data_IF_982658833349
#
_entry.id   IF_982658833349
#
_cell.length_a   1.000
_cell.length_b   1.000
_cell.length_c   1.000
_cell.angle_alpha   90.00
_cell.angle_beta   90.00
_cell.angle_gamma   90.00
#
_symmetry.space_group_name_H-M   'P 1'
#
loop_
_entity.id
_entity.type
_entity.pdbx_description
1 polymer ?
#
# COMPACT_ATOMS: atom_id res chain seq x y z
N UNK A 1 -15.23 -14.79 -11.94
CA UNK A 1 -13.48 -14.34 -11.79
C UNK A 1 -13.58 -12.75 -11.24
N UNK A 2 -12.41 -12.87 -10.71
CA UNK A 2 -12.11 -11.86 -9.88
C UNK A 2 -11.23 -10.98 -10.65
N UNK A 3 -11.78 -9.28 -10.91
CA UNK A 3 -11.57 -8.45 -11.53
C UNK A 3 -10.60 -7.34 -10.61
N UNK A 4 -9.39 -7.53 -10.81
CA UNK A 4 -8.25 -6.79 -9.61
C UNK A 4 -7.98 -5.58 -10.56
N UNK A 5 -8.07 -4.19 -10.15
CA UNK A 5 -7.45 -3.41 -10.85
C UNK A 5 -5.74 -3.48 -10.85
N UNK A 6 -5.21 -2.86 -11.97
CA UNK A 6 -3.52 -3.44 -11.45
C UNK A 6 -3.43 -2.33 -10.81
N UNK A 7 -2.26 -2.34 -10.08
CA UNK A 7 -1.65 -1.41 -9.10
C UNK A 7 -1.00 -0.11 -9.74
N UNK A 8 -1.12 -0.22 -10.69
CA UNK A 8 -0.57 0.96 -11.75
C UNK A 8 -1.98 1.52 -12.06
N UNK A 9 -3.16 1.24 -11.83
CA UNK A 9 -4.29 1.95 -12.42
C UNK A 9 -4.93 2.91 -11.16
N UNK A 10 -4.69 2.00 -9.80
CA UNK A 10 -4.64 2.69 -8.48
C UNK A 10 -3.95 4.06 -8.14
N UNK A 11 -2.66 3.78 -8.40
CA UNK A 11 -1.85 4.81 -8.52
C UNK A 11 -2.22 5.77 -8.96
N UNK A 12 -2.45 5.58 -10.20
CA UNK A 12 -2.90 7.00 -11.10
C UNK A 12 -3.84 7.81 -10.43
N UNK A 13 -4.86 6.74 -9.95
CA UNK A 13 -6.28 7.55 -9.61
C UNK A 13 -6.16 8.22 -8.24
N UNK A 14 -5.04 7.49 -7.44
CA UNK A 14 -4.31 8.03 -6.59
C UNK A 14 -3.91 9.72 -6.48
N UNK A 15 -2.74 9.73 -7.77
CA UNK A 15 -2.28 10.50 -7.39
C UNK A 15 -3.03 12.16 -8.44
N UNK A 16 -4.27 11.64 -9.17
CA UNK A 16 -5.13 12.20 -9.49
C UNK A 16 -6.25 12.48 -8.60
N UNK A 17 -5.81 12.25 -7.38
CA UNK A 17 -6.79 12.91 -6.33
C UNK A 17 -7.96 11.99 -5.90
N UNK A 18 -8.02 11.14 -6.37
CA UNK A 18 -8.93 9.97 -5.61
C UNK A 18 -7.98 8.75 -4.74
N UNK A 19 -8.06 9.82 -3.21
CA UNK A 19 -6.84 8.85 -2.16
C UNK A 19 -7.96 7.77 -1.79
N UNK A 20 -9.27 7.21 -2.12
CA UNK A 20 -10.00 6.46 -1.44
C UNK A 20 -9.37 5.67 -1.96
N UNK A 21 -8.82 5.45 -3.09
CA UNK A 21 -8.46 4.10 -3.92
C UNK A 21 -7.36 3.37 -3.06
N UNK A 22 -6.31 4.51 -2.29
CA UNK A 22 -5.40 3.65 -1.31
C UNK A 22 -5.99 2.40 -0.29
N UNK A 23 -7.43 2.51 0.17
CA UNK A 23 -8.11 1.43 0.40
C UNK A 23 -8.11 0.41 -0.29
N UNK A 24 -8.64 0.05 -1.38
CA UNK A 24 -8.02 -0.92 -2.15
C UNK A 24 -6.69 -1.58 -2.39
N UNK A 25 -5.94 -0.75 -1.99
CA UNK A 25 -4.20 -0.63 -1.78
C UNK A 25 -4.30 -1.88 -0.51
N UNK A 26 -4.58 -1.37 0.74
CA UNK A 26 -4.18 -1.49 2.06
C UNK A 26 -5.21 -3.35 1.39
N UNK A 27 -6.24 -3.62 1.08
CA UNK A 27 -7.02 -4.36 1.26
C UNK A 27 -6.18 -5.31 0.50
N UNK A 28 -5.24 -5.18 -0.40
CA UNK A 28 -4.55 -5.66 -1.57
C UNK A 28 -3.90 -6.81 -0.62
N UNK A 29 -3.24 -6.08 -0.28
CA UNK A 29 -1.89 -6.37 0.60
C UNK A 29 -1.91 -6.81 2.18
N UNK A 30 -2.88 -6.19 2.20
CA UNK A 30 -2.74 -6.64 4.06
C UNK A 30 -2.46 -7.84 4.66
N UNK A 31 -3.26 -9.14 3.83
CA UNK A 31 -3.05 -10.29 4.57
C UNK A 31 -1.61 -10.75 4.46
N UNK A 32 -1.48 -10.39 3.04
CA UNK A 32 0.12 -10.88 2.46
C UNK A 32 1.64 -10.17 3.64
N UNK A 33 1.10 -8.93 3.61
CA UNK A 33 1.70 -8.35 4.53
C UNK A 33 2.07 -8.67 6.30
N UNK A 34 0.75 -8.65 6.76
CA UNK A 34 0.41 -9.18 8.08
C UNK A 34 1.32 -10.54 8.25
N UNK A 35 1.09 -11.79 7.26
CA UNK A 35 1.66 -12.84 7.46
C UNK A 35 2.65 -12.55 7.35
N UNK A 36 3.68 -11.95 6.56
CA UNK A 36 5.01 -11.45 6.59
C UNK A 36 5.68 -11.22 8.15
N UNK A 37 4.86 -10.33 8.59
CA UNK A 37 5.70 -9.53 9.98
C UNK A 37 5.44 -10.17 10.86
N UNK A 38 4.06 -11.18 10.94
CA UNK A 38 3.54 -12.01 12.07
C UNK A 38 5.05 -12.94 12.21
N UNK A 39 5.30 -13.47 11.13
CA UNK A 39 6.92 -14.85 11.01
C UNK A 39 7.56 -13.56 12.05
N UNK A 40 7.82 -12.52 11.82
CA UNK A 40 8.92 -11.67 12.62
C UNK A 40 8.78 -11.40 13.50
N UNK A 41 7.66 -11.22 13.82
CA UNK A 41 7.34 -10.66 15.47
C UNK A 41 6.92 -11.37 16.64
N UNK A 42 5.70 -12.49 15.84
CA UNK A 42 4.99 -13.36 16.52
C UNK A 42 4.30 -12.76 17.35
N UNK A 43 3.93 -11.57 17.52
CA UNK A 43 2.84 -11.29 18.07
C UNK A 43 1.86 -10.15 17.23
N UNK A 44 0.61 -10.34 17.81
CA UNK A 44 -0.62 -10.01 17.18
C UNK A 44 -0.56 -8.56 16.75
N UNK A 45 -0.24 -7.87 18.55
CA UNK A 45 -0.96 -6.62 18.68
C UNK A 45 0.76 -5.83 18.03
N UNK A 46 1.77 -6.18 18.08
CA UNK A 46 2.96 -5.70 17.38
C UNK A 46 2.93 -5.59 15.96
N UNK A 47 2.60 -6.87 15.33
CA UNK A 47 1.99 -6.90 14.08
C UNK A 47 1.26 -5.80 13.75
N UNK A 48 0.54 -5.47 14.25
CA UNK A 48 -0.97 -4.89 13.68
C UNK A 48 -0.38 -3.72 13.80
N UNK A 49 0.15 -2.65 14.66
CA UNK A 49 1.24 -1.59 15.04
C UNK A 49 2.14 -1.19 13.89
N UNK A 50 2.92 -2.31 13.43
CA UNK A 50 3.69 -2.31 12.34
C UNK A 50 3.18 -2.14 11.02
N UNK A 51 2.09 -2.82 10.82
CA UNK A 51 0.82 -2.72 9.69
C UNK A 51 0.56 -1.32 9.54
N UNK A 52 -0.08 -0.59 10.52
CA UNK A 52 -0.59 0.56 10.28
C UNK A 52 0.79 1.82 10.38
N UNK A 53 1.79 1.31 10.38
CA UNK A 53 3.17 2.07 10.61
C UNK A 53 3.40 2.11 8.46
N UNK A 54 4.12 0.92 8.57
CA UNK A 54 4.11 0.41 7.12
C UNK A 54 2.78 1.29 6.26
N UNK A 55 2.09 0.99 6.28
CA UNK A 55 0.19 2.00 5.74
C UNK A 55 0.58 3.40 5.07
N UNK A 56 0.97 3.98 6.91
CA UNK A 56 1.14 5.14 6.85
C UNK A 56 2.29 5.92 5.89
N UNK A 57 3.41 5.02 5.91
CA UNK A 57 4.92 4.96 4.72
C UNK A 57 4.62 4.72 3.89
N UNK A 58 3.34 3.70 3.30
CA UNK A 58 3.69 3.51 2.00
C UNK A 58 2.42 4.87 1.30
N UNK A 59 1.66 5.41 2.31
CA UNK A 59 0.81 6.43 1.39
C UNK A 59 1.40 7.60 1.62
N UNK A 60 2.18 8.00 2.54
CA UNK A 60 2.80 9.35 2.25
C UNK A 60 4.19 8.91 0.76
N UNK A 61 4.60 7.67 0.56
CA UNK A 61 5.59 7.69 0.14
C UNK A 61 4.46 7.56 -1.61
N UNK A 62 3.65 7.29 -1.81
CA UNK A 62 3.04 7.74 -2.84
C UNK A 62 2.63 8.92 -3.39
N UNK A 63 2.04 9.86 -1.75
CA UNK A 63 2.31 11.37 -1.99
C UNK A 63 2.73 12.34 -2.90
N UNK A 64 4.10 11.15 -2.19
CA UNK A 64 5.25 12.04 -2.48
C UNK A 64 5.84 11.62 -4.13
N UNK A 65 5.36 10.72 -4.53
CA UNK A 65 5.48 10.01 -5.82
C UNK A 65 5.43 10.53 -7.58
N UNK A 66 6.37 11.26 -7.92
CA UNK A 66 6.52 11.97 -8.85
C UNK A 66 6.53 11.25 -10.13
N UNK A 67 5.73 11.54 -11.39
CA UNK A 67 5.86 10.43 -12.72
C UNK A 67 6.97 10.82 -12.97
N UNK A 68 7.46 12.32 -13.23
CA UNK A 68 8.85 12.61 -14.31
C UNK A 68 9.80 11.80 -13.44
N UNK A 69 9.49 11.27 -12.04
CA UNK A 69 11.08 10.76 -11.54
C UNK A 69 11.30 9.12 -11.78
N UNK A 70 9.83 8.76 -12.82
CA UNK A 70 9.92 7.47 -13.88
C UNK A 70 10.52 7.23 -14.71
N UNK A 71 10.72 8.29 -15.56
CA UNK A 71 11.14 8.77 -16.88
C UNK A 71 12.33 8.74 -16.82
N UNK A 72 13.03 8.88 -15.80
CA UNK A 72 14.35 9.29 -16.23
C UNK A 72 15.02 7.76 -15.20
N UNK A 73 14.48 7.19 -14.90
CA UNK A 73 14.88 5.85 -13.77
C UNK A 73 15.36 4.59 -14.46
#
# INVERSE_FOLDING_TARGET
>A
MNIERDDIDLIKEFKAGNRVVFNEIVRKYEKKIYLVIKRMVDDHDDTNDIMQDVFIRAYEALDNFREESNLFT
#
